data_IF_284532997091
#
_entry.id   IF_284532997091
#
_cell.length_a   1.000
_cell.length_b   1.000
_cell.length_c   1.000
_cell.angle_alpha   90.00
_cell.angle_beta   90.00
_cell.angle_gamma   90.00
#
_symmetry.space_group_name_H-M   'P 1'
#
loop_
_entity.id
_entity.type
_entity.pdbx_description
1 polymer ?
#
# COMPACT_ATOMS: atom_id res chain seq x y z
N UNK A 1 18.43 -16.92 20.65
CA UNK A 1 16.73 -17.18 21.52
C UNK A 1 15.82 -16.73 20.28
N UNK A 2 14.82 -17.95 20.97
CA UNK A 2 13.75 -17.80 20.15
C UNK A 2 12.62 -16.49 19.72
N UNK A 3 12.28 -16.43 18.66
CA UNK A 3 11.34 -15.12 18.66
C UNK A 3 10.24 -14.79 19.68
N UNK A 4 9.66 -15.30 20.03
CA UNK A 4 8.38 -15.38 20.60
C UNK A 4 8.79 -15.11 22.25
N UNK A 5 9.95 -15.66 22.73
CA UNK A 5 11.09 -14.55 23.86
C UNK A 5 11.70 -13.82 23.66
N UNK A 6 11.80 -13.01 22.54
CA UNK A 6 11.94 -11.74 22.07
C UNK A 6 11.28 -10.88 22.05
N UNK A 7 10.05 -11.03 21.82
CA UNK A 7 8.99 -10.18 21.62
C UNK A 7 8.38 -9.67 23.38
N UNK A 8 8.58 -11.12 23.53
CA UNK A 8 7.95 -10.70 25.15
C UNK A 8 9.03 -9.22 25.93
N UNK A 9 9.98 -9.87 25.94
CA UNK A 9 11.11 -8.93 26.40
C UNK A 9 11.30 -7.56 25.75
N UNK A 10 10.63 -7.36 24.20
CA UNK A 10 10.43 -6.24 24.12
C UNK A 10 9.22 -5.30 24.73
N UNK A 11 7.98 -6.08 24.56
CA UNK A 11 6.85 -5.88 25.14
C UNK A 11 7.41 -5.12 27.05
N UNK A 12 8.01 -6.11 27.57
CA UNK A 12 8.51 -5.50 29.35
C UNK A 12 9.11 -4.37 28.90
N UNK A 13 9.87 -3.54 27.83
CA UNK A 13 9.98 -1.73 27.97
C UNK A 13 8.87 -1.03 28.26
N UNK A 14 7.86 -1.53 28.07
CA UNK A 14 6.56 -0.84 27.83
C UNK A 14 5.10 -1.04 28.70
N UNK A 15 5.17 -2.57 29.12
CA UNK A 15 4.14 -3.25 29.95
C UNK A 15 4.72 -3.70 31.16
N UNK A 16 4.61 -2.80 31.77
CA UNK A 16 4.94 -3.33 33.57
C UNK A 16 3.53 -4.52 34.31
N UNK A 17 3.40 -4.73 33.73
CA UNK A 17 2.03 -5.52 33.97
C UNK A 17 1.78 -7.36 33.42
N UNK A 18 2.60 -7.75 34.68
CA UNK A 18 3.08 -9.30 33.79
C UNK A 18 1.64 -10.36 33.60
N UNK A 19 0.82 -9.82 34.05
CA UNK A 19 -0.59 -10.59 33.53
C UNK A 19 -0.55 -10.81 31.90
N UNK A 20 -0.88 -8.99 31.47
CA UNK A 20 -0.43 -8.87 30.50
C UNK A 20 -0.12 -9.65 29.32
N UNK A 21 1.35 -9.74 30.14
CA UNK A 21 2.37 -10.30 29.06
C UNK A 21 2.38 -11.63 29.29
N UNK A 22 1.96 -12.49 30.24
CA UNK A 22 1.66 -13.45 30.46
C UNK A 22 0.50 -14.34 29.39
N UNK A 23 -0.58 -13.68 29.43
CA UNK A 23 -1.46 -13.53 28.60
C UNK A 23 -1.29 -13.49 26.69
N UNK A 24 -0.52 -12.70 26.58
CA UNK A 24 -0.22 -12.51 25.39
C UNK A 24 1.31 -13.58 24.63
N UNK A 25 2.13 -14.21 26.00
CA UNK A 25 2.30 -15.49 26.00
C UNK A 25 1.84 -16.88 25.28
N UNK A 26 0.60 -16.56 26.13
CA UNK A 26 -0.88 -17.59 25.70
C UNK A 26 -0.36 -17.44 24.19
N UNK A 27 -1.48 -16.41 24.05
CA UNK A 27 -1.39 -16.08 22.70
C UNK A 27 -0.42 -16.31 21.37
N UNK A 28 0.57 -16.22 21.64
CA UNK A 28 1.68 -16.66 20.85
C UNK A 28 1.93 -18.02 20.73
N UNK A 29 1.64 -18.80 21.80
CA UNK A 29 1.49 -20.29 22.12
C UNK A 29 0.07 -20.98 21.27
N UNK A 30 -0.45 -20.39 21.22
CA UNK A 30 -1.72 -20.85 20.53
C UNK A 30 -1.87 -21.13 19.12
N UNK A 31 -1.99 -22.41 18.61
CA UNK A 31 -1.97 -23.02 17.14
C UNK A 31 -3.23 -22.37 16.62
N UNK A 32 -3.31 -22.38 15.29
CA UNK A 32 -4.33 -21.98 14.68
C UNK A 32 -4.91 -23.38 14.50
N UNK A 33 -6.62 -23.16 14.83
CA UNK A 33 -7.78 -24.41 14.84
C UNK A 33 -8.23 -24.17 12.83
N UNK A 34 -7.89 -25.03 12.25
CA UNK A 34 -8.47 -25.22 10.98
C UNK A 34 -9.14 -26.76 10.42
N UNK A 35 -10.22 -26.24 10.26
CA UNK A 35 -11.28 -27.93 10.20
C UNK A 35 -11.02 -28.66 11.46
N UNK A 36 -10.69 -28.05 12.66
CA UNK A 36 -11.00 -29.14 14.10
C UNK A 36 -9.51 -29.60 14.28
N UNK A 37 -8.28 -29.46 13.51
CA UNK A 37 -7.01 -29.34 13.67
C UNK A 37 -6.37 -28.46 13.87
N UNK A 38 -5.36 -28.53 15.37
CA UNK A 38 -4.89 -27.62 16.16
C UNK A 38 -3.35 -27.49 15.34
N UNK A 39 -2.73 -26.82 14.87
CA UNK A 39 -1.61 -26.73 14.13
C UNK A 39 -0.35 -25.87 14.97
N UNK A 40 0.12 -26.18 15.49
CA UNK A 40 1.47 -25.57 16.14
C UNK A 40 1.83 -24.49 15.39
N UNK A 41 2.31 -23.31 15.04
CA UNK A 41 3.36 -22.89 14.64
C UNK A 41 4.32 -22.62 15.65
N UNK A 42 5.26 -23.10 14.97
CA UNK A 42 6.97 -23.28 15.26
C UNK A 42 7.87 -22.29 15.36
N UNK A 43 6.89 -21.47 14.40
CA UNK A 43 7.53 -19.95 14.01
C UNK A 43 6.73 -18.71 13.59
N UNK A 44 6.78 -17.91 14.09
CA UNK A 44 6.09 -16.83 13.71
C UNK A 44 4.58 -16.83 14.18
N UNK A 45 3.76 -15.50 15.06
CA UNK A 45 2.28 -15.27 15.36
C UNK A 45 1.53 -16.06 14.32
N UNK A 46 0.20 -16.49 14.63
CA UNK A 46 -0.51 -17.04 13.91
C UNK A 46 -1.32 -16.14 12.72
N UNK A 47 -1.44 -16.57 11.61
CA UNK A 47 -1.43 -15.33 10.55
C UNK A 47 -3.29 -15.66 10.67
N UNK A 48 -3.94 -14.43 10.50
CA UNK A 48 -5.08 -14.29 10.82
C UNK A 48 -5.32 -13.84 12.60
N UNK A 49 -4.46 -14.06 13.18
CA UNK A 49 -4.74 -13.73 15.13
C UNK A 49 -4.90 -12.11 14.77
N UNK A 50 -6.21 -11.68 15.75
CA UNK A 50 -6.27 -10.02 15.60
C UNK A 50 -4.46 -9.19 16.15
N UNK A 51 -4.14 -9.89 17.30
CA UNK A 51 -3.51 -9.26 17.85
C UNK A 51 -1.61 -9.49 16.72
N UNK A 52 -1.79 -10.34 16.05
CA UNK A 52 -0.18 -10.51 14.82
C UNK A 52 0.08 -9.21 14.74
N UNK A 53 -0.59 -8.60 13.98
CA UNK A 53 -0.34 -7.18 13.38
C UNK A 53 0.14 -6.09 14.09
N UNK A 54 -0.44 -6.03 15.31
CA UNK A 54 0.07 -4.98 16.00
C UNK A 54 1.66 -5.54 16.97
N UNK A 55 1.91 -6.98 17.08
CA UNK A 55 2.80 -8.00 17.57
C UNK A 55 3.81 -7.65 16.65
N UNK A 56 3.96 -7.80 15.68
CA UNK A 56 4.88 -7.44 14.35
C UNK A 56 5.33 -6.45 13.86
N UNK A 57 4.37 -5.21 14.43
CA UNK A 57 4.88 -3.93 14.22
C UNK A 57 5.47 -3.41 15.28
N UNK A 58 5.87 -4.09 16.47
CA UNK A 58 6.51 -3.82 18.07
C UNK A 58 7.71 -4.69 17.52
N UNK A 59 7.64 -6.18 17.25
CA UNK A 59 8.98 -6.58 16.87
C UNK A 59 9.57 -5.49 15.65
N UNK A 60 9.34 -5.10 14.63
CA UNK A 60 9.73 -4.74 13.93
C UNK A 60 9.91 -2.89 14.15
N UNK A 61 9.37 -2.49 15.06
CA UNK A 61 9.96 -1.40 15.81
C UNK A 61 11.50 -1.35 16.25
N UNK A 62 11.51 -2.51 17.37
CA UNK A 62 13.11 -2.53 17.81
C UNK A 62 14.13 -2.79 16.81
N UNK A 63 13.85 -4.02 15.96
CA UNK A 63 14.39 -4.68 14.90
C UNK A 63 14.70 -3.85 13.90
N UNK A 64 13.64 -3.13 12.90
CA UNK A 64 14.13 -2.45 11.91
C UNK A 64 14.11 -0.61 12.33
N UNK A 65 13.21 0.21 13.05
CA UNK A 65 12.64 1.59 13.08
C UNK A 65 14.19 2.28 13.63
N UNK A 66 14.51 1.32 14.83
CA UNK A 66 15.24 2.01 16.29
C UNK A 66 16.80 1.77 15.51
N UNK A 67 17.36 0.60 14.66
CA UNK A 67 18.39 0.43 13.94
C UNK A 67 18.48 1.16 13.16
N UNK A 68 17.51 1.62 11.94
CA UNK A 68 17.52 2.52 11.22
C UNK A 68 18.02 3.82 11.53
N UNK A 69 16.89 4.67 12.70
CA UNK A 69 17.27 5.54 13.40
C UNK A 69 18.77 5.56 13.98
N UNK A 70 19.22 4.77 14.26
CA UNK A 70 20.59 4.91 14.94
C UNK A 70 21.73 4.77 13.66
N UNK A 71 21.37 4.11 12.46
CA UNK A 71 22.27 3.57 11.28
C UNK A 71 22.20 5.32 10.33
N UNK A 72 20.90 5.94 10.33
CA UNK A 72 20.65 7.30 9.51
C UNK A 72 21.92 8.05 10.40
N UNK A 73 21.83 8.65 11.49
CA UNK A 73 22.84 9.47 12.18
C UNK A 73 24.08 9.04 12.49
N UNK A 74 24.57 7.14 12.51
CA UNK A 74 25.84 7.27 12.35
C UNK A 74 26.96 6.91 11.37
N UNK A 75 26.20 6.60 10.26
CA UNK A 75 26.58 6.41 8.94
C UNK A 75 26.19 6.75 7.51
N UNK A 76 24.93 7.66 7.34
CA UNK A 76 24.57 8.42 6.63
C UNK A 76 25.06 9.82 6.43
N UNK A 77 25.73 10.03 5.13
CA UNK A 77 26.79 11.29 4.86
C UNK A 77 25.64 12.30 4.04
N UNK A 78 24.66 11.48 3.67
CA UNK A 78 23.48 12.15 2.69
C UNK A 78 22.33 12.12 3.36
N UNK A 79 21.46 12.50 2.95
CA UNK A 79 19.51 12.83 2.93
C UNK A 79 19.16 11.25 2.94
N UNK A 80 18.28 10.92 4.45
CA UNK A 80 18.02 9.32 3.85
C UNK A 80 17.08 9.69 4.89
N UNK A 81 15.75 8.92 3.98
CA UNK A 81 14.46 9.08 4.15
C UNK A 81 13.67 7.60 4.22
N UNK A 82 13.22 7.32 5.23
CA UNK A 82 12.57 5.96 5.85
C UNK A 82 10.99 6.39 5.66
N UNK A 83 10.12 5.22 4.90
CA UNK A 83 8.62 5.08 5.13
C UNK A 83 8.41 3.36 5.34
N UNK A 84 7.75 3.51 6.44
CA UNK A 84 7.09 1.67 7.15
C UNK A 84 5.82 2.04 7.24
N UNK A 85 5.65 0.52 6.34
CA UNK A 85 3.72 0.35 6.58
C UNK A 85 3.77 -0.81 6.59
N UNK A 86 3.52 -1.49 7.98
CA UNK A 86 4.01 -2.34 8.33
C UNK A 86 5.09 -3.53 8.14
N UNK A 87 4.65 -4.56 7.28
CA UNK A 87 6.04 -5.32 6.61
C UNK A 87 6.60 -4.43 5.85
N UNK A 88 5.99 -3.63 4.65
CA UNK A 88 6.26 -2.78 3.41
C UNK A 88 7.39 -1.86 3.62
N UNK A 89 8.47 -1.62 3.61
CA UNK A 89 9.05 -0.47 3.66
C UNK A 89 9.93 0.17 2.48
N UNK A 90 10.43 1.50 2.46
CA UNK A 90 10.75 2.19 1.39
C UNK A 90 11.72 3.41 1.70
N UNK A 91 13.17 3.35 1.46
CA UNK A 91 13.87 3.52 1.91
C UNK A 91 14.80 4.24 1.14
N UNK A 92 15.01 5.41 0.14
CA UNK A 92 15.65 6.93 0.27
C UNK A 92 16.97 7.05 0.72
N UNK A 93 18.13 6.99 -0.30
CA UNK A 93 19.35 7.70 -0.37
C UNK A 93 19.81 8.69 -0.75
N UNK A 94 20.29 9.58 -0.69
CA UNK A 94 21.06 10.74 -1.61
C UNK A 94 21.91 9.81 -2.13
N UNK A 95 22.84 8.73 -2.03
CA UNK A 95 24.30 8.16 -2.60
C UNK A 95 24.25 7.00 -2.25
N UNK A 96 24.32 5.98 -3.82
CA UNK A 96 23.95 4.99 -4.34
C UNK A 96 24.96 4.06 -3.40
N UNK A 97 26.39 3.93 -3.26
CA UNK A 97 27.19 3.60 -2.27
C UNK A 97 26.79 2.81 -0.47
N UNK A 98 25.90 4.21 -0.05
CA UNK A 98 24.88 4.07 1.18
C UNK A 98 23.84 2.99 1.41
N UNK A 99 23.33 3.32 0.00
CA UNK A 99 22.11 2.03 -0.51
C UNK A 99 22.63 0.98 -0.54
N UNK A 100 24.00 0.63 -0.90
CA UNK A 100 23.95 -0.89 -1.50
C UNK A 100 24.50 -1.05 0.07
N UNK A 101 25.64 -0.84 0.94
CA UNK A 101 25.44 -0.60 2.60
C UNK A 101 24.74 -1.12 3.38
N UNK A 102 23.70 -0.15 3.47
CA UNK A 102 22.79 -0.59 3.86
C UNK A 102 21.66 -1.88 4.07
N UNK A 103 21.90 -1.99 2.86
CA UNK A 103 20.84 -3.20 1.96
C UNK A 103 21.59 -4.42 2.43
N UNK A 104 22.96 -4.55 2.98
CA UNK A 104 23.54 -5.57 2.87
C UNK A 104 24.09 -5.78 4.38
N UNK A 105 23.96 -4.83 5.50
CA UNK A 105 23.47 -4.44 6.48
C UNK A 105 22.16 -5.12 7.46
N UNK A 106 21.12 -4.30 6.46
CA UNK A 106 19.93 -4.50 6.49
C UNK A 106 19.82 -5.88 6.39
N UNK A 107 19.70 -6.83 5.35
CA UNK A 107 20.10 -8.30 5.54
C UNK A 107 20.67 -9.65 6.50
N UNK A 108 21.99 -8.38 6.84
CA UNK A 108 22.28 -9.39 8.32
C UNK A 108 21.72 -9.10 9.38
N UNK A 109 20.88 -7.82 9.64
CA UNK A 109 20.25 -7.73 10.87
C UNK A 109 19.32 -8.12 10.74
N UNK A 110 18.17 -8.42 9.58
CA UNK A 110 16.92 -9.27 9.61
C UNK A 110 17.61 -10.72 9.90
N UNK A 111 18.34 -11.40 9.40
CA UNK A 111 18.95 -12.29 9.84
C UNK A 111 18.99 -12.66 11.53
N UNK A 112 19.59 -12.04 11.68
CA UNK A 112 19.78 -12.05 13.28
C UNK A 112 18.81 -12.10 14.51
N UNK A 113 17.35 -11.68 13.65
CA UNK A 113 16.24 -11.59 14.16
C UNK A 113 15.57 -12.67 13.82
N UNK A 114 15.65 -13.52 12.66
CA UNK A 114 15.05 -14.95 12.32
C UNK A 114 13.91 -14.38 11.43
N UNK A 115 14.39 -12.87 11.12
CA UNK A 115 13.26 -12.23 9.90
C UNK A 115 14.68 -12.22 8.34
N UNK A 116 13.59 -12.60 6.93
CA UNK A 116 14.15 -12.46 6.01
C UNK A 116 13.75 -11.82 4.97
N UNK A 117 14.44 -10.82 4.08
CA UNK A 117 13.90 -10.12 3.32
C UNK A 117 12.95 -10.96 1.78
N UNK A 118 12.22 -10.56 1.65
CA UNK A 118 11.88 -11.51 0.28
C UNK A 118 12.31 -10.78 -0.89
N UNK A 119 13.46 -12.13 -1.60
CA UNK A 119 14.37 -11.50 -2.32
C UNK A 119 13.17 -10.70 -4.15
N UNK A 120 12.40 -11.79 -4.52
CA UNK A 120 11.97 -11.17 -5.63
C UNK A 120 11.21 -9.04 -5.36
N UNK A 121 11.08 -8.85 -4.04
CA UNK A 121 10.17 -7.79 -3.96
C UNK A 121 11.23 -6.81 -2.98
N UNK A 122 12.19 -7.81 -2.55
CA UNK A 122 13.84 -6.15 -1.92
C UNK A 122 14.46 -5.81 -3.33
N UNK A 123 14.43 -4.58 -3.89
CA UNK A 123 14.88 -3.89 -5.19
C UNK A 123 15.50 -2.97 -4.75
N UNK A 124 16.76 -2.04 -5.22
CA UNK A 124 17.70 -1.08 -5.04
C UNK A 124 17.93 -0.56 -6.87
N UNK A 125 16.86 0.74 -6.41
CA UNK A 125 16.46 1.45 -8.04
C UNK A 125 17.01 2.41 -8.05
N UNK A 126 17.87 2.85 -8.92
CA UNK A 126 17.72 4.64 -9.34
C UNK A 126 16.49 5.04 -9.72
N UNK A 127 15.75 6.02 -8.15
CA UNK A 127 14.57 6.94 -8.51
C UNK A 127 15.05 8.40 -7.90
N UNK A 128 14.30 9.06 -8.53
CA UNK A 128 14.10 10.60 -7.64
C UNK A 128 14.53 11.78 -9.00
N UNK A 129 14.56 13.30 -8.61
CA UNK A 129 15.19 13.73 -9.81
C UNK A 129 16.37 13.57 -10.68
N UNK A 130 17.02 13.03 -10.75
CA UNK A 130 18.39 12.81 -11.45
C UNK A 130 18.76 11.61 -12.27
N UNK A 131 17.49 10.48 -11.47
CA UNK A 131 17.43 9.07 -12.81
C UNK A 131 17.46 9.17 -13.92
N UNK A 132 16.61 10.14 -14.60
CA UNK A 132 16.04 10.00 -15.60
C UNK A 132 18.03 10.41 -16.52
N UNK A 133 18.33 11.45 -15.85
CA UNK A 133 19.76 11.50 -17.02
C UNK A 133 21.29 10.83 -16.62
N UNK A 134 20.87 9.98 -15.07
CA UNK A 134 22.13 9.28 -14.91
C UNK A 134 21.62 7.59 -15.93
N UNK A 135 20.43 7.22 -15.87
CA UNK A 135 20.09 5.98 -16.83
C UNK A 135 20.43 6.61 -18.03
N UNK A 136 20.25 7.77 -18.66
CA UNK A 136 20.28 8.07 -20.30
C UNK A 136 22.01 7.77 -20.07
N UNK A 137 22.85 8.32 -19.49
CA UNK A 137 24.28 8.27 -19.53
C UNK A 137 24.83 6.81 -19.46
N UNK A 138 24.01 5.78 -18.90
CA UNK A 138 24.56 4.26 -19.06
C UNK A 138 23.98 3.55 -19.96
N UNK A 139 23.20 4.37 -21.13
CA UNK A 139 22.61 3.72 -22.29
C UNK A 139 20.81 3.06 -21.41
N UNK A 140 20.70 3.31 -20.14
CA UNK A 140 19.61 2.54 -19.79
C UNK A 140 18.24 3.67 -19.79
N UNK A 141 17.05 2.19 -19.96
CA UNK A 141 15.89 3.08 -20.38
C UNK A 141 14.86 3.84 -19.46
N UNK A 142 13.81 4.10 -19.45
CA UNK A 142 13.38 5.02 -18.45
C UNK A 142 13.59 4.83 -16.77
N UNK A 143 13.65 5.68 -16.33
CA UNK A 143 13.61 5.68 -14.71
C UNK A 143 13.02 4.50 -14.32
N UNK A 144 13.00 3.46 -13.09
CA UNK A 144 12.17 2.64 -12.76
C UNK A 144 11.22 2.95 -12.06
N UNK A 145 9.85 1.72 -11.97
CA UNK A 145 9.09 2.57 -11.39
C UNK A 145 8.72 1.39 -10.00
N UNK A 146 8.27 1.94 -8.89
CA UNK A 146 8.18 0.73 -7.79
C UNK A 146 6.67 0.97 -7.21
N UNK A 147 5.61 -0.43 -6.31
CA UNK A 147 4.82 -0.33 -6.04
C UNK A 147 4.58 -0.08 -4.79
N UNK A 148 4.11 0.52 -4.07
CA UNK A 148 3.73 1.04 -2.66
C UNK A 148 2.61 1.33 -2.58
N UNK A 149 1.99 0.82 -1.09
CA UNK A 149 0.51 0.57 -0.49
C UNK A 149 -0.65 1.21 -2.11
N UNK A 150 -0.78 0.15 -2.75
CA UNK A 150 -1.74 0.07 -3.70
C UNK A 150 -1.98 1.31 -4.96
N UNK A 151 -0.33 2.02 -4.97
CA UNK A 151 0.00 2.53 -6.10
C UNK A 151 1.40 2.11 -6.10
N UNK A 152 1.88 1.99 -7.82
CA UNK A 152 2.85 2.38 -8.78
C UNK A 152 3.42 3.68 -9.02
N UNK A 153 4.74 4.08 -8.21
CA UNK A 153 5.57 5.47 -8.14
C UNK A 153 6.40 5.37 -9.24
N UNK A 154 6.54 6.39 -9.89
CA UNK A 154 7.38 7.11 -10.90
C UNK A 154 7.78 8.29 -11.33
N UNK A 155 8.89 8.45 -11.89
CA UNK A 155 9.35 9.83 -12.57
C UNK A 155 8.86 10.59 -12.96
N UNK A 156 8.04 11.40 -12.86
CA UNK A 156 7.85 12.70 -13.75
C UNK A 156 8.24 14.21 -13.93
N UNK A 157 7.06 14.54 -14.81
CA UNK A 157 7.37 16.19 -14.69
C UNK A 157 6.08 16.74 -14.22
N UNK A 158 5.75 18.32 -13.83
CA UNK A 158 4.56 18.63 -13.43
C UNK A 158 4.19 19.19 -14.65
N UNK A 159 3.19 19.17 -15.40
CA UNK A 159 2.48 20.02 -16.71
C UNK A 159 2.69 21.39 -16.31
N UNK A 160 2.50 22.14 -15.24
CA UNK A 160 1.73 23.44 -15.37
C UNK A 160 3.43 23.86 -15.05
N UNK A 161 4.38 23.70 -14.62
CA UNK A 161 5.85 24.16 -13.92
C UNK A 161 6.66 23.14 -14.51
N UNK A 162 6.94 22.05 -15.10
CA UNK A 162 7.63 21.51 -15.59
C UNK A 162 8.88 20.95 -14.62
N UNK A 163 8.82 21.19 -13.46
CA UNK A 163 8.96 20.61 -12.14
C UNK A 163 9.16 19.12 -11.96
N UNK A 164 10.34 18.71 -11.44
CA UNK A 164 9.92 17.13 -10.83
C UNK A 164 8.99 16.78 -9.74
N UNK A 165 8.87 15.97 -10.21
CA UNK A 165 7.37 15.44 -9.08
C UNK A 165 7.39 13.93 -9.18
N UNK A 166 6.84 12.96 -8.47
CA UNK A 166 6.75 11.63 -8.37
C UNK A 166 5.16 11.86 -8.54
N UNK A 167 5.21 10.81 -9.77
CA UNK A 167 3.75 10.53 -10.23
C UNK A 167 3.17 9.14 -9.52
N UNK A 168 2.12 9.06 -9.28
CA UNK A 168 1.47 7.64 -8.14
C UNK A 168 0.14 7.51 -9.27
N UNK A 169 -0.19 6.13 -9.67
CA UNK A 169 -1.20 5.68 -10.51
C UNK A 169 -0.94 4.41 -9.77
N UNK A 170 -3.01 4.32 -10.03
CA UNK A 170 -3.40 2.62 -8.93
C UNK A 170 -2.72 1.59 -9.63
N UNK A 171 -1.62 0.48 -9.21
CA UNK A 171 -1.74 -0.68 -9.59
C UNK A 171 -2.95 -1.11 -10.63
N UNK A 172 -2.21 -1.77 -11.94
CA UNK A 172 -2.37 -1.94 -12.85
C UNK A 172 -3.40 -3.58 -12.23
N UNK A 173 -2.75 -4.40 -11.79
CA UNK A 173 -2.87 -5.80 -11.44
C UNK A 173 -4.50 -5.55 -9.88
N UNK A 174 -4.22 -4.84 -9.35
CA UNK A 174 -5.42 -4.90 -8.20
C UNK A 174 -5.89 -4.08 -8.99
N UNK A 175 -5.88 -3.19 -10.07
CA UNK A 175 -7.51 -2.41 -10.79
C UNK A 175 -8.26 -3.60 -11.66
N UNK A 176 -7.63 -4.85 -12.58
CA UNK A 176 -7.84 -5.79 -13.03
C UNK A 176 -9.04 -6.68 -12.09
N UNK A 177 -8.21 -6.81 -10.82
CA UNK A 177 -8.61 -7.80 -10.30
C UNK A 177 -10.00 -7.32 -9.03
N UNK A 178 -9.88 -5.86 -9.22
CA UNK A 178 -11.06 -5.16 -8.45
C UNK A 178 -12.21 -4.75 -9.65
N UNK A 179 -12.14 -4.35 -10.93
CA UNK A 179 -12.87 -5.02 -12.16
C UNK A 179 -13.73 -6.42 -12.48
N UNK A 180 -12.75 -7.66 -12.09
CA UNK A 180 -13.45 -8.77 -12.29
C UNK A 180 -14.40 -8.86 -11.14
N UNK A 181 -14.29 -8.64 -10.10
CA UNK A 181 -14.80 -8.44 -9.03
C UNK A 181 -16.09 -8.39 -8.74
N UNK A 182 -16.37 -6.72 -9.48
CA UNK A 182 -17.60 -5.74 -9.80
C UNK A 182 -18.00 -6.51 -10.91
N UNK A 183 -17.57 -7.08 -12.04
CA UNK A 183 -18.09 -8.22 -13.21
C UNK A 183 -19.30 -8.94 -12.45
N UNK A 184 -17.90 -10.18 -11.81
CA UNK A 184 -19.07 -11.09 -10.58
C UNK A 184 -20.16 -10.51 -10.18
N UNK A 185 -20.26 -9.63 -9.42
CA UNK A 185 -21.01 -8.71 -7.91
C UNK A 185 -21.87 -8.45 -9.23
N UNK A 186 -21.88 -7.64 -10.77
CA UNK A 186 -22.79 -7.54 -11.19
C UNK A 186 -23.63 -8.59 -12.01
N UNK A 187 -23.16 -9.44 -12.00
CA UNK A 187 -24.24 -11.00 -12.64
C UNK A 187 -24.56 -11.47 -11.46
N UNK A 188 -24.44 -11.74 -10.27
CA UNK A 188 -25.35 -11.76 -8.88
C UNK A 188 -26.36 -10.39 -8.80
N UNK A 189 -26.24 -9.30 -9.24
CA UNK A 189 -27.26 -8.57 -9.32
C UNK A 189 -28.15 -8.33 -10.22
N UNK A 190 -28.00 -9.35 -11.29
CA UNK A 190 -28.52 -9.24 -12.39
C UNK A 190 -30.10 -9.12 -12.67
N UNK A 191 -30.56 -9.26 -11.43
CA UNK A 191 -32.17 -9.17 -11.65
C UNK A 191 -32.82 -8.37 -10.31
N UNK A 192 -31.51 -7.68 -9.88
CA UNK A 192 -31.97 -6.53 -8.75
C UNK A 192 -32.32 -5.14 -9.32
N UNK A 193 -33.53 -4.38 -8.90
CA UNK A 193 -33.92 -3.25 -9.02
C UNK A 193 -32.62 -2.37 -9.45
N UNK A 194 -32.66 -1.81 -10.54
CA UNK A 194 -31.59 -0.26 -10.62
C UNK A 194 -31.20 0.00 -9.44
N UNK A 195 -32.20 0.85 -8.55
CA UNK A 195 -31.84 1.87 -7.61
C UNK A 195 -31.02 0.72 -6.46
N UNK A 196 -31.32 -0.63 -6.15
CA UNK A 196 -30.80 -1.01 -5.15
C UNK A 196 -29.37 -1.48 -5.79
N UNK A 197 -29.40 -1.96 -7.14
CA UNK A 197 -27.66 -1.84 -7.47
C UNK A 197 -26.72 -0.86 -7.53
N UNK A 198 -27.51 0.46 -7.67
CA UNK A 198 -27.22 1.86 -8.43
C UNK A 198 -26.52 2.14 -6.61
N UNK A 199 -27.36 1.95 -5.26
CA UNK A 199 -26.63 2.28 -3.95
C UNK A 199 -25.81 1.18 -3.93
N UNK A 200 -25.47 0.15 -3.90
CA UNK A 200 -24.19 -0.86 -4.07
C UNK A 200 -23.16 -0.17 -4.89
N UNK A 201 -23.54 -0.15 -5.83
CA UNK A 201 -22.74 0.78 -6.96
C UNK A 201 -22.22 2.22 -6.47
N UNK A 202 -22.49 3.15 -5.58
CA UNK A 202 -22.12 4.38 -5.38
C UNK A 202 -21.55 4.04 -4.16
N UNK A 203 -22.19 2.86 -2.79
CA UNK A 203 -20.77 3.43 -2.03
C UNK A 203 -19.37 2.25 -2.52
N UNK A 204 -19.61 1.12 -3.18
CA UNK A 204 -18.34 0.70 -3.23
C UNK A 204 -17.26 1.64 -4.37
N UNK A 205 -17.94 2.83 -5.07
CA UNK A 205 -17.37 3.89 -6.10
C UNK A 205 -16.72 4.75 -4.93
N UNK A 206 -17.80 5.71 -4.17
CA UNK A 206 -17.06 6.16 -2.78
C UNK A 206 -16.00 5.62 -2.13
N UNK A 207 -15.89 4.11 -1.30
CA UNK A 207 -14.91 3.08 -0.99
C UNK A 207 -13.69 3.54 -1.50
N UNK A 208 -14.13 3.17 -3.04
CA UNK A 208 -13.05 3.52 -4.03
C UNK A 208 -12.05 5.13 -4.50
N UNK A 209 -12.89 6.11 -4.28
CA UNK A 209 -11.94 7.54 -3.99
C UNK A 209 -11.53 7.88 -2.84
N UNK A 210 -12.29 7.24 -1.48
CA UNK A 210 -11.53 7.37 -0.39
C UNK A 210 -10.34 6.95 -0.24
N UNK A 211 -9.66 5.95 -1.02
CA UNK A 211 -8.54 5.81 -0.85
C UNK A 211 -7.99 5.68 -2.32
N UNK A 212 -8.19 6.09 -3.76
CA UNK A 212 -7.40 6.08 -4.76
C UNK A 212 -7.67 7.55 -5.04
N UNK A 213 -8.53 8.46 -4.27
CA UNK A 213 -8.27 10.19 -4.96
C UNK A 213 -7.58 11.05 -4.40
N UNK A 214 -6.25 10.40 -4.94
CA UNK A 214 -4.74 11.51 -4.30
C UNK A 214 -4.32 12.19 -5.86
N UNK A 215 -3.38 13.19 -5.09
CA UNK A 215 -3.33 13.93 -6.67
C UNK A 215 -2.24 13.08 -7.31
N UNK A 216 -2.50 13.25 -8.67
CA UNK A 216 -2.09 13.33 -10.18
C UNK A 216 -2.39 11.17 -10.45
N UNK A 217 -3.58 10.79 -9.55
CA UNK A 217 -3.94 9.62 -10.20
C UNK A 217 -5.48 9.84 -10.93
N UNK A 218 -5.89 10.67 -11.00
CA UNK A 218 -7.22 11.25 -12.03
C UNK A 218 -7.57 10.47 -13.11
N UNK A 219 -6.28 10.35 -13.67
CA UNK A 219 -6.55 9.71 -14.95
C UNK A 219 -7.05 8.00 -14.98
N UNK A 220 -6.00 7.52 -13.77
CA UNK A 220 -6.67 6.12 -13.42
C UNK A 220 -8.13 5.49 -12.53
N UNK A 221 -8.44 6.90 -12.24
CA UNK A 221 -9.76 6.41 -11.42
C UNK A 221 -10.83 7.24 -12.74
N UNK A 222 -10.63 8.05 -13.80
CA UNK A 222 -11.61 8.33 -15.08
C UNK A 222 -11.45 6.78 -15.29
N UNK A 223 -10.51 6.27 -16.00
CA UNK A 223 -10.37 4.79 -16.41
C UNK A 223 -11.40 4.00 -16.00
N UNK A 224 -10.96 4.08 -14.45
CA UNK A 224 -11.68 2.95 -13.62
C UNK A 224 -13.29 3.26 -13.98
N UNK A 225 -14.32 3.85 -13.68
CA UNK A 225 -15.14 4.89 -13.44
C UNK A 225 -15.91 4.45 -14.98
N UNK A 226 -15.52 4.90 -15.83
CA UNK A 226 -16.17 4.55 -16.92
C UNK A 226 -15.68 3.37 -17.65
N UNK A 227 -15.12 2.43 -17.24
CA UNK A 227 -14.80 0.72 -17.52
C UNK A 227 -15.82 -0.02 -16.44
N UNK A 228 -16.23 0.36 -15.41
CA UNK A 228 -17.42 0.46 -14.41
C UNK A 228 -18.56 0.81 -15.06
N UNK A 229 -19.02 1.81 -15.48
CA UNK A 229 -19.89 1.97 -16.29
C UNK A 229 -20.46 0.99 -17.62
N UNK A 230 -19.44 1.14 -18.24
CA UNK A 230 -19.34 0.67 -19.45
C UNK A 230 -19.94 -1.29 -19.13
N UNK A 231 -19.41 -1.84 -17.86
CA UNK A 231 -19.72 -2.99 -17.11
C UNK A 231 -21.05 -3.51 -16.70
N UNK A 232 -21.55 -2.03 -16.40
CA UNK A 232 -23.01 -1.89 -15.36
C UNK A 232 -23.98 -2.76 -16.54
N UNK A 233 -23.62 -1.25 -17.78
CA UNK A 233 -24.27 -0.98 -18.99
C UNK A 233 -24.59 -2.65 -20.22
N UNK A 234 -23.57 -3.39 -20.15
CA UNK A 234 -23.44 -5.03 -20.16
C UNK A 234 -24.25 -5.93 -19.77
N UNK A 235 -24.12 -5.49 -18.46
CA UNK A 235 -25.16 -6.38 -17.28
C UNK A 235 -26.37 -6.07 -17.78
N UNK A 236 -26.87 -5.56 -17.48
CA UNK A 236 -28.17 -4.35 -17.88
C UNK A 236 -28.51 -4.87 -19.31
N UNK A 237 -28.24 -4.65 -20.54
CA UNK A 237 -28.51 -4.98 -21.79
C UNK A 237 -28.07 -6.82 -21.61
N UNK A 238 -27.75 -7.95 -20.58
CA UNK A 238 -28.68 -8.92 -20.45
C UNK A 238 -29.64 -9.68 -19.86
N UNK A 239 -30.35 -8.68 -19.49
CA UNK A 239 -31.45 -8.88 -18.56
C UNK A 239 -32.70 -8.97 -19.71
N UNK A 240 -32.53 -8.61 -20.62
CA UNK A 240 -33.68 -8.67 -22.35
C UNK A 240 -32.98 -8.74 -23.18
N UNK A 241 -33.14 -9.63 -24.02
CA UNK A 241 -32.80 -9.69 -25.84
C UNK A 241 -33.27 -8.93 -26.30
N UNK A 242 -34.59 -8.24 -25.70
CA UNK A 242 -35.13 -6.91 -26.91
C UNK A 242 -34.65 -5.63 -26.21
N UNK A 243 -33.88 -5.25 -25.46
CA UNK A 243 -34.39 -4.00 -24.60
C UNK A 243 -32.89 -3.42 -25.37
N UNK A 244 -33.00 -2.27 -25.94
CA UNK A 244 -32.66 -1.51 -26.70
C UNK A 244 -32.29 -0.08 -25.75
N UNK A 245 -30.95 -0.27 -24.95
CA UNK A 245 -31.07 0.65 -24.24
C UNK A 245 -29.62 1.33 -24.71
N UNK A 246 -29.90 2.16 -25.09
CA UNK A 246 -28.48 3.47 -25.62
C UNK A 246 -27.91 3.82 -24.18
N UNK A 247 -26.59 4.16 -24.48
CA UNK A 247 -25.54 4.82 -23.72
C UNK A 247 -25.70 6.14 -22.96
N UNK A 248 -26.71 7.06 -23.96
CA UNK A 248 -26.93 8.26 -23.32
C UNK A 248 -28.47 8.19 -21.63
N UNK A 249 -29.07 6.68 -22.48
CA UNK A 249 -30.19 6.50 -21.80
C UNK A 249 -30.05 6.07 -19.99
N UNK A 250 -29.13 5.21 -20.15
CA UNK A 250 -28.33 4.30 -19.42
C UNK A 250 -27.43 5.44 -18.25
N UNK A 251 -27.05 6.41 -18.82
CA UNK A 251 -25.64 7.41 -18.28
C UNK A 251 -27.17 8.16 -17.23
N UNK A 252 -28.48 8.55 -18.19
CA UNK A 252 -29.07 9.62 -17.43
C UNK A 252 -30.06 8.51 -16.11
N UNK A 253 -30.11 7.63 -16.39
CA UNK A 253 -30.89 6.89 -15.36
C UNK A 253 -30.08 6.56 -14.00
N UNK A 254 -28.18 6.55 -14.42
CA UNK A 254 -27.32 6.10 -13.24
C UNK A 254 -26.59 7.22 -12.17
N UNK A 255 -26.76 8.54 -13.25
CA UNK A 255 -25.42 9.39 -12.96
C UNK A 255 -25.76 9.57 -11.36
N UNK A 256 -26.85 9.72 -10.60
CA UNK A 256 -26.92 9.76 -9.28
C UNK A 256 -26.11 9.23 -8.54
N UNK A 257 -25.79 7.99 -9.29
CA UNK A 257 -25.20 7.00 -8.44
C UNK A 257 -23.71 7.07 -8.60
N UNK A 258 -22.68 7.94 -9.16
CA UNK A 258 -21.76 8.24 -9.46
C UNK A 258 -20.96 9.39 -9.08
N UNK A 259 -20.53 8.92 -7.92
CA UNK A 259 -19.65 10.48 -7.52
C UNK A 259 -18.95 11.07 -8.01
N UNK A 260 -18.53 12.33 -7.19
CA UNK A 260 -17.64 13.55 -8.54
C UNK A 260 -16.42 12.98 -8.37
N UNK A 261 -15.58 12.81 -9.18
CA UNK A 261 -14.42 12.73 -9.25
C UNK A 261 -13.36 13.97 -8.30
N UNK A 262 -13.19 13.86 -7.53
CA UNK A 262 -12.01 15.01 -6.60
C UNK A 262 -11.21 14.49 -6.09
N UNK A 263 -10.16 15.01 -5.98
CA UNK A 263 -8.92 14.79 -5.38
C UNK A 263 -9.37 15.75 -3.59
N UNK A 264 -9.44 13.88 -2.84
CA UNK A 264 -9.59 13.94 -1.43
C UNK A 264 -9.04 14.37 -0.94
N UNK A 265 -7.19 13.80 -0.96
CA UNK A 265 -6.47 13.98 -0.34
C UNK A 265 -5.44 15.51 -0.58
N UNK A 266 -4.88 15.98 0.31
CA UNK A 266 -3.84 17.05 0.09
C UNK A 266 -2.70 16.30 -0.57
N UNK A 267 -1.65 17.36 -0.96
CA UNK A 267 -0.31 17.26 -1.27
C UNK A 267 0.02 16.80 -0.22
N UNK A 268 1.06 15.53 -0.22
CA UNK A 268 2.00 15.29 0.41
C UNK A 268 3.14 16.48 1.00
N UNK A 269 3.33 17.54 0.94
CA UNK A 269 4.45 18.56 1.18
C UNK A 269 3.08 19.92 1.68
N UNK A 270 1.95 20.01 1.75
CA UNK A 270 0.86 20.68 2.41
C UNK A 270 0.99 20.06 3.85
N UNK A 271 0.06 18.79 3.83
CA UNK A 271 0.08 18.12 4.99
C UNK A 271 1.93 18.28 6.70
N UNK A 272 2.99 17.78 5.23
CA UNK A 272 3.97 18.26 5.50
C UNK A 272 4.42 19.75 6.45
N UNK A 273 3.87 20.95 5.71
CA UNK A 273 3.87 22.26 5.85
C UNK A 273 3.25 22.49 7.71
N UNK A 274 2.14 21.83 7.30
CA UNK A 274 1.53 21.79 8.76
C UNK A 274 1.78 21.26 9.82
N UNK A 275 2.19 20.05 9.57
CA UNK A 275 2.59 19.04 10.58
C UNK A 275 4.27 19.68 11.27
N UNK A 276 5.23 20.21 10.36
CA UNK A 276 6.35 20.45 10.88
C UNK A 276 6.84 22.28 10.32
N UNK A 277 5.92 22.92 10.43
CA UNK A 277 5.92 24.66 10.23
C UNK A 277 6.79 24.80 9.60
N UNK A 278 7.52 23.82 8.13
CA UNK A 278 8.24 24.09 7.64
C UNK A 278 9.84 23.63 7.60
N UNK A 279 9.61 22.79 8.96
CA UNK A 279 11.23 22.49 9.09
C UNK A 279 10.74 20.78 8.61
N UNK A 280 12.38 20.32 8.19
CA UNK A 280 12.37 19.08 7.66
C UNK A 280 12.44 17.82 8.75
N UNK A 281 11.88 17.10 8.82
CA UNK A 281 12.18 16.09 9.65
C UNK A 281 13.43 15.03 9.11
N UNK A 282 14.15 15.51 8.27
CA UNK A 282 15.07 14.81 7.67
C UNK A 282 16.65 15.19 7.85
N UNK A 283 16.75 15.54 8.89
CA UNK A 283 17.77 16.14 9.64
C UNK A 283 18.14 15.57 11.18
#
# INVERSE_FOLDING_TARGET
>A
MPWPTRIIRFLEHRIADKRILRLIAKWLKVGITEDGCVTRSERGAPQGAVISPILANVYLHYVFDLWVHRWRLTKASGDMIVIRYADDTIVGFQHEHEARTFLDELKERMHQFELALHPDKTRLIRFGRHAAKQREKLGEGKPETFDFLGFTHFCTRSRNWGTFVIGRKTIKKRMRAKMQAIKIELRNKMHDPIAKTGVWMKQMLQGHLNYFAVSGNQPSLWWFFNKVKRLWLASLKRRSQTARLSWERFIQSVARFFPPIKVLHPLPCHRFDAKTRGRSPVR
#
